data_IF_642114436456
#
_entry.id   IF_642114436456
#
_cell.length_a   1.000
_cell.length_b   1.000
_cell.length_c   1.000
_cell.angle_alpha   90.00
_cell.angle_beta   90.00
_cell.angle_gamma   90.00
#
_symmetry.space_group_name_H-M   'P 1'
#
loop_
_entity.id
_entity.type
_entity.pdbx_description
1 polymer ?
#
# COMPACT_ATOMS: atom_id res chain seq x y z
N UNK A 1 7.04 2.36 -19.92
CA UNK A 1 6.46 2.00 -18.25
C UNK A 1 7.22 3.60 -18.11
N UNK A 2 6.26 4.59 -17.46
CA UNK A 2 6.33 5.97 -17.29
C UNK A 2 7.24 6.03 -15.46
N UNK A 3 6.36 5.00 -14.61
CA UNK A 3 7.00 5.17 -13.79
C UNK A 3 7.79 3.60 -13.24
N UNK A 4 8.95 3.75 -12.54
CA UNK A 4 9.35 2.21 -12.05
C UNK A 4 9.26 2.60 -10.32
N UNK A 5 9.85 1.46 -9.75
CA UNK A 5 10.21 1.83 -8.14
C UNK A 5 11.46 0.38 -8.84
N UNK A 6 12.22 0.35 -7.48
CA UNK A 6 13.07 -0.75 -7.29
C UNK A 6 12.81 -2.18 -6.98
N UNK A 7 10.75 -2.13 -6.98
CA UNK A 7 10.54 -3.52 -6.52
C UNK A 7 11.11 -3.79 -4.90
N UNK A 8 11.18 -2.96 -4.36
CA UNK A 8 12.25 -3.58 -2.55
C UNK A 8 12.69 -4.83 -2.90
N UNK A 9 13.20 -4.74 -3.93
CA UNK A 9 14.25 -6.22 -4.75
C UNK A 9 15.74 -6.42 -3.07
N UNK A 10 15.88 -4.96 -2.34
CA UNK A 10 17.04 -5.77 -1.35
C UNK A 10 16.20 -6.20 0.17
N UNK A 11 14.93 -5.75 0.45
CA UNK A 11 14.35 -5.86 1.78
C UNK A 11 13.92 -7.44 1.41
N UNK A 12 14.04 -7.88 2.99
CA UNK A 12 13.31 -9.28 3.34
C UNK A 12 11.89 -9.70 3.39
N UNK A 13 11.39 -7.78 3.85
CA UNK A 13 9.95 -8.04 3.48
C UNK A 13 9.80 -6.34 3.45
N UNK A 14 8.91 -6.29 2.99
CA UNK A 14 8.53 -4.28 3.10
C UNK A 14 8.57 -3.70 4.35
N UNK A 15 8.08 -4.51 5.08
CA UNK A 15 7.19 -4.15 6.41
C UNK A 15 8.56 -4.14 7.42
N UNK A 16 8.65 -5.17 7.51
CA UNK A 16 9.81 -6.00 9.10
C UNK A 16 11.30 -5.10 8.38
N UNK A 17 11.74 -4.98 7.09
CA UNK A 17 12.91 -3.95 6.83
C UNK A 17 12.90 -2.73 7.56
N UNK A 18 12.29 -2.23 7.57
CA UNK A 18 12.19 -0.65 8.41
C UNK A 18 12.07 -0.87 9.43
N UNK A 19 11.56 -1.76 9.96
CA UNK A 19 11.52 -2.36 11.67
C UNK A 19 13.15 -2.74 12.31
N UNK A 20 13.66 -3.37 11.39
CA UNK A 20 14.85 -4.09 11.60
C UNK A 20 15.58 -2.84 11.73
N UNK A 21 15.77 -2.04 10.96
CA UNK A 21 16.76 -0.54 11.01
C UNK A 21 16.65 0.17 12.08
N UNK A 22 15.35 0.63 12.60
CA UNK A 22 15.14 1.39 13.65
C UNK A 22 15.29 1.20 15.09
N UNK A 23 14.95 -1.03 15.05
CA UNK A 23 15.23 -1.48 16.60
C UNK A 23 14.32 -1.71 17.35
N UNK A 24 14.27 -1.81 18.43
CA UNK A 24 13.15 -2.11 19.02
C UNK A 24 11.99 -3.25 19.15
N UNK A 25 12.81 -4.13 18.35
CA UNK A 25 11.91 -5.12 17.68
C UNK A 25 11.83 -6.57 17.47
N UNK A 26 11.08 -7.27 18.49
CA UNK A 26 11.57 -9.11 18.69
C UNK A 26 10.60 -9.66 17.68
N UNK A 27 11.73 -10.55 17.15
CA UNK A 27 10.90 -12.21 16.60
C UNK A 27 10.04 -12.71 17.39
N UNK A 28 8.82 -12.55 18.35
CA UNK A 28 8.55 -13.00 19.51
C UNK A 28 7.15 -13.78 19.06
N UNK A 29 6.37 -12.68 18.79
CA UNK A 29 4.82 -13.00 18.87
C UNK A 29 4.66 -14.11 17.59
N UNK A 30 3.96 -15.26 18.72
CA UNK A 30 3.07 -16.32 17.36
C UNK A 30 2.08 -16.20 17.52
N UNK A 31 1.29 -16.28 15.96
CA UNK A 31 -0.24 -15.69 15.57
C UNK A 31 -0.21 -16.74 14.39
N UNK A 32 -1.49 -17.15 14.54
CA UNK A 32 -2.50 -18.15 13.26
C UNK A 32 -2.49 -17.19 12.69
N UNK A 33 -2.38 -17.90 11.19
CA UNK A 33 -2.99 -17.17 9.56
C UNK A 33 -3.06 -18.30 8.82
N UNK A 34 -4.37 -18.69 8.51
CA UNK A 34 -5.35 -19.63 7.85
C UNK A 34 -4.77 -21.02 9.26
N UNK A 35 -4.53 -22.05 8.86
CA UNK A 35 -3.82 -23.18 9.34
C UNK A 35 -2.55 -23.27 10.02
N UNK A 36 -1.61 -21.97 9.78
CA UNK A 36 -0.08 -22.39 9.60
C UNK A 36 -0.10 -21.30 10.77
N UNK A 37 0.58 -21.61 12.25
CA UNK A 37 1.42 -20.84 13.06
C UNK A 37 2.83 -20.28 12.59
N UNK A 38 2.28 -19.26 12.65
CA UNK A 38 3.69 -17.95 12.11
C UNK A 38 4.53 -17.11 13.41
N UNK A 39 5.39 -17.08 13.51
CA UNK A 39 5.99 -15.97 14.42
C UNK A 39 6.27 -14.33 13.50
N UNK A 40 6.07 -13.46 14.03
CA UNK A 40 6.23 -12.07 13.37
C UNK A 40 7.38 -11.22 14.42
N UNK A 41 7.68 -9.93 13.92
CA UNK A 41 8.32 -9.32 14.70
C UNK A 41 7.07 -8.11 15.58
N UNK A 42 7.11 -8.11 16.94
CA UNK A 42 6.30 -7.64 17.35
C UNK A 42 7.55 -6.74 18.80
N UNK A 43 6.96 -5.07 18.79
CA UNK A 43 7.50 -4.06 19.53
C UNK A 43 7.58 -4.69 20.83
N UNK A 44 9.02 -4.10 21.67
CA UNK A 44 9.21 -4.64 22.70
C UNK A 44 10.06 -3.47 23.09
N UNK A 45 10.51 -2.79 22.58
CA UNK A 45 11.53 -1.85 22.82
C UNK A 45 11.44 -0.21 22.19
N UNK A 46 12.00 0.99 22.63
CA UNK A 46 11.84 2.30 22.13
C UNK A 46 12.81 1.99 20.73
N UNK A 47 12.47 2.24 19.57
CA UNK A 47 12.86 2.36 18.70
C UNK A 47 13.85 3.63 18.58
N UNK A 48 14.54 3.66 17.68
CA UNK A 48 15.55 5.01 17.03
C UNK A 48 15.98 5.02 15.56
N UNK A 49 16.08 6.20 15.13
CA UNK A 49 16.72 5.96 13.73
C UNK A 49 17.80 7.05 14.09
N UNK A 50 18.78 6.70 13.60
CA UNK A 50 19.86 7.08 13.48
C UNK A 50 20.33 7.88 11.92
N UNK A 51 21.30 7.33 10.81
CA UNK A 51 21.10 7.26 9.62
C UNK A 51 19.86 6.95 8.88
N UNK A 52 19.86 7.76 7.80
CA UNK A 52 18.73 7.78 6.79
C UNK A 52 18.79 6.46 6.81
N UNK A 53 17.11 5.50 6.47
CA UNK A 53 17.56 4.21 6.14
C UNK A 53 17.73 3.67 4.86
N UNK A 54 17.37 3.93 3.57
CA UNK A 54 16.45 3.72 1.92
C UNK A 54 17.45 5.01 1.55
N UNK A 55 18.25 5.56 1.62
CA UNK A 55 19.10 6.40 0.97
C UNK A 55 19.45 6.39 -0.15
N UNK A 56 20.73 4.94 -0.13
CA UNK A 56 21.32 4.22 -1.02
C UNK A 56 20.60 3.45 -1.77
N UNK A 57 18.83 3.07 -1.75
CA UNK A 57 18.69 2.08 -2.38
C UNK A 57 17.92 3.35 -3.44
N UNK A 58 17.47 4.35 -2.69
CA UNK A 58 16.52 5.50 -3.69
C UNK A 58 17.49 6.26 -4.44
N UNK A 59 18.91 6.45 -4.43
CA UNK A 59 19.72 6.96 -5.06
C UNK A 59 20.11 6.25 -6.27
N UNK A 60 20.07 4.70 -5.67
CA UNK A 60 20.56 3.39 -6.84
C UNK A 60 19.38 3.68 -8.22
N UNK A 61 18.35 3.86 -7.60
CA UNK A 61 17.26 4.08 -8.64
C UNK A 61 17.13 4.94 -9.74
N UNK A 62 17.27 6.10 -9.09
CA UNK A 62 17.08 7.68 -9.83
C UNK A 62 18.37 7.37 -10.68
N UNK A 63 19.74 6.68 -10.25
CA UNK A 63 21.07 6.69 -11.02
C UNK A 63 20.98 5.78 -12.20
N UNK A 64 19.59 4.71 -12.10
CA UNK A 64 19.73 4.09 -13.19
C UNK A 64 18.64 3.84 -14.07
N UNK A 65 17.88 5.02 -14.10
CA UNK A 65 16.80 5.31 -14.74
C UNK A 65 16.32 6.78 -15.32
N UNK A 66 16.13 7.16 -16.73
CA UNK A 66 15.21 8.41 -17.20
C UNK A 66 13.95 8.34 -16.72
N UNK A 67 13.01 6.98 -16.27
CA UNK A 67 12.26 7.18 -15.79
C UNK A 67 11.23 8.06 -14.85
N UNK A 68 10.19 8.47 -14.59
CA UNK A 68 10.00 8.37 -13.58
C UNK A 68 10.26 7.86 -12.41
N UNK A 69 10.50 7.94 -10.82
CA UNK A 69 11.45 7.11 -9.81
C UNK A 69 10.06 6.94 -8.68
N UNK A 70 9.72 5.64 -8.02
CA UNK A 70 8.37 5.59 -6.94
C UNK A 70 9.82 4.81 -5.96
N UNK A 71 9.51 5.34 -4.64
CA UNK A 71 10.03 4.81 -3.44
C UNK A 71 8.47 4.24 -2.75
N UNK A 72 8.77 3.02 -2.14
CA UNK A 72 7.76 2.83 -1.26
C UNK A 72 8.29 2.76 0.42
N UNK A 73 7.37 3.22 1.14
CA UNK A 73 7.05 2.92 2.66
C UNK A 73 6.27 2.41 3.42
N UNK A 74 6.21 1.80 4.43
CA UNK A 74 5.39 1.18 4.73
C UNK A 74 4.20 2.41 5.90
N UNK A 75 2.64 2.38 6.08
CA UNK A 75 2.41 2.96 6.89
C UNK A 75 2.06 3.07 8.40
N UNK A 76 2.71 3.88 8.95
CA UNK A 76 2.31 3.65 11.09
C UNK A 76 1.06 3.63 10.65
N UNK A 77 -0.18 3.28 10.08
CA UNK A 77 -1.04 2.48 10.66
C UNK A 77 -1.54 1.19 10.46
N UNK A 78 -0.65 0.82 9.15
CA UNK A 78 -0.32 -0.77 9.14
C UNK A 78 0.35 -1.47 9.92
N UNK A 79 1.94 -0.76 10.08
CA UNK A 79 2.66 -1.10 11.56
C UNK A 79 2.12 -1.53 12.42
N UNK A 80 1.69 -0.25 13.24
CA UNK A 80 0.90 -0.01 14.72
C UNK A 80 0.12 -1.65 14.81
N UNK A 81 -1.19 -2.03 13.72
CA UNK A 81 -2.36 -2.44 13.67
C UNK A 81 -1.47 -4.40 13.79
N UNK A 82 -0.16 -4.26 13.08
CA UNK A 82 0.70 -5.33 12.48
C UNK A 82 1.90 -6.45 13.77
N UNK A 83 2.19 -5.03 14.65
CA UNK A 83 3.53 -4.93 15.43
C UNK A 83 3.22 -4.60 17.08
N UNK A 84 1.83 -3.91 17.13
CA UNK A 84 1.73 -3.39 18.57
C UNK A 84 1.01 -4.75 19.03
N UNK A 85 1.20 -5.29 20.52
CA UNK A 85 0.34 -6.15 20.94
C UNK A 85 0.48 -5.46 22.62
N UNK A 86 -0.34 -5.90 23.35
CA UNK A 86 -0.39 -5.75 24.87
C UNK A 86 0.60 -6.17 25.69
N UNK A 87 0.33 -7.77 25.30
CA UNK A 87 1.28 -8.80 26.34
C UNK A 87 2.83 -8.63 26.06
N UNK A 88 3.13 -7.86 24.69
CA UNK A 88 4.48 -7.53 24.77
C UNK A 88 5.19 -6.44 24.75
N UNK A 89 4.33 -5.17 24.11
CA UNK A 89 4.56 -3.98 23.83
C UNK A 89 4.38 -2.77 24.80
N UNK A 90 3.45 -2.90 25.50
CA UNK A 90 2.87 -2.33 26.73
C UNK A 90 3.98 -1.42 27.47
N UNK A 91 5.27 -2.14 27.80
CA UNK A 91 5.92 -1.35 29.01
C UNK A 91 6.79 -0.87 28.03
N UNK A 92 7.18 -0.70 26.51
CA UNK A 92 7.84 -0.17 25.47
C UNK A 92 6.50 1.21 25.28
N UNK A 93 5.52 0.69 24.53
CA UNK A 93 4.08 1.73 24.33
C UNK A 93 3.37 1.33 25.12
N UNK A 94 2.69 2.46 25.86
CA UNK A 94 1.48 1.99 26.38
C UNK A 94 0.19 1.60 25.71
N UNK A 95 -0.24 2.10 24.58
CA UNK A 95 -0.95 2.25 23.44
C UNK A 95 -0.23 2.02 22.33
N UNK A 96 -1.45 1.15 21.57
CA UNK A 96 -1.18 1.41 20.10
C UNK A 96 -0.73 2.33 19.60
N UNK A 97 -1.76 3.47 19.80
CA UNK A 97 -1.35 5.14 19.20
C UNK A 97 -0.08 5.82 19.71
N UNK A 98 0.28 5.65 21.02
CA UNK A 98 1.64 6.21 20.96
C UNK A 98 2.61 5.41 20.43
N UNK A 99 2.56 4.22 20.04
CA UNK A 99 3.25 3.34 19.22
C UNK A 99 3.51 4.01 17.55
N UNK A 100 1.90 4.44 17.15
CA UNK A 100 2.05 4.81 15.98
C UNK A 100 2.33 6.28 15.80
N UNK A 101 2.44 7.27 16.82
CA UNK A 101 3.00 8.25 16.66
C UNK A 101 4.24 8.28 16.58
N UNK A 102 4.61 7.63 17.78
CA UNK A 102 6.43 7.56 17.22
C UNK A 102 6.73 6.72 16.05
N UNK A 103 6.16 6.04 15.12
CA UNK A 103 6.22 5.55 13.93
C UNK A 103 6.30 6.50 12.71
N UNK A 104 5.34 7.40 13.39
CA UNK A 104 5.24 8.35 12.31
C UNK A 104 6.29 9.68 12.33
N UNK A 105 6.78 9.43 13.64
CA UNK A 105 7.66 10.68 13.22
C UNK A 105 9.32 10.25 12.75
N UNK A 106 9.03 8.75 12.93
CA UNK A 106 10.76 8.04 12.23
C UNK A 106 10.25 8.13 10.59
N UNK A 107 9.09 7.85 9.97
CA UNK A 107 8.22 7.48 8.81
C UNK A 107 8.58 9.09 8.12
N UNK A 108 8.24 10.12 8.99
CA UNK A 108 8.32 11.57 8.62
C UNK A 108 9.93 11.88 8.20
N UNK A 109 10.13 11.47 9.30
CA UNK A 109 12.13 11.54 8.79
C UNK A 109 12.80 11.14 7.61
N UNK A 110 12.13 9.62 7.49
CA UNK A 110 12.14 9.08 6.21
C UNK A 110 12.27 9.23 4.86
N UNK A 111 11.17 9.83 4.80
CA UNK A 111 10.24 10.24 3.63
C UNK A 111 11.41 11.54 3.43
N UNK A 112 11.30 12.50 4.64
CA UNK A 112 12.14 13.72 4.04
C UNK A 112 13.37 13.14 3.41
N UNK A 113 14.24 12.57 4.07
CA UNK A 113 15.59 11.96 3.94
C UNK A 113 15.51 11.43 1.63
N UNK A 114 14.42 10.90 1.86
CA UNK A 114 14.36 10.11 0.80
C UNK A 114 13.68 11.49 -0.52
N UNK A 115 12.75 11.96 -0.20
CA UNK A 115 12.61 13.28 -1.08
C UNK A 115 14.13 14.02 -1.59
N UNK A 116 15.28 13.77 -0.58
CA UNK A 116 16.52 14.72 -1.41
C UNK A 116 17.24 13.78 -2.50
N UNK A 117 17.05 12.80 -2.28
CA UNK A 117 17.73 12.19 -3.52
C UNK A 117 17.52 12.19 -4.86
N UNK A 118 16.22 13.04 -5.42
CA UNK A 118 15.73 13.31 -6.24
C UNK A 118 14.44 12.45 -7.08
N UNK A 119 14.31 11.45 -5.94
CA UNK A 119 13.20 10.42 -6.10
C UNK A 119 11.58 11.07 -6.13
N UNK A 120 11.27 11.03 -8.02
CA UNK A 120 9.80 11.90 -7.62
C UNK A 120 8.31 11.10 -6.90
N UNK A 121 8.81 10.24 -6.40
CA UNK A 121 6.98 9.80 -6.06
C UNK A 121 7.99 9.06 -4.95
N UNK A 122 6.90 9.09 -3.62
CA UNK A 122 6.60 8.74 -2.30
C UNK A 122 5.60 8.14 -2.11
N UNK A 123 4.95 6.42 -1.89
CA UNK A 123 4.17 5.95 -1.74
C UNK A 123 3.98 5.36 -0.35
N UNK A 124 3.10 5.72 0.39
CA UNK A 124 2.52 4.72 1.86
C UNK A 124 2.00 3.90 1.45
N UNK A 125 2.18 2.73 1.86
CA UNK A 125 1.49 1.61 1.94
C UNK A 125 0.85 0.79 3.24
N UNK A 126 -0.30 1.62 3.09
CA UNK A 126 -1.57 1.09 3.82
C UNK A 126 -2.76 0.14 3.59
N UNK A 127 -2.57 -1.23 3.63
CA UNK A 127 -3.72 -2.28 3.08
C UNK A 127 -4.36 -2.16 4.44
N UNK A 128 -4.05 -1.55 5.65
CA UNK A 128 -4.84 -1.95 6.98
C UNK A 128 -6.22 -0.73 6.86
N UNK A 129 -6.12 -0.01 5.88
CA UNK A 129 -7.22 1.03 5.62
C UNK A 129 -8.30 -0.12 5.00
N UNK A 130 -7.66 -0.47 3.96
CA UNK A 130 -8.81 -2.16 3.17
C UNK A 130 -9.31 -2.83 4.62
N UNK A 131 -9.02 -3.11 5.60
CA UNK A 131 -9.50 -4.03 6.69
C UNK A 131 -10.84 -2.98 7.38
N UNK A 132 -10.92 -1.98 7.11
CA UNK A 132 -11.99 -0.99 7.44
C UNK A 132 -12.87 -1.29 6.60
N UNK A 133 -12.78 -2.49 4.75
CA UNK A 133 -13.66 -2.23 4.34
C UNK A 133 -14.81 -3.68 4.25
N UNK A 134 -14.03 -4.69 5.21
CA UNK A 134 -14.23 -5.55 5.40
C UNK A 134 -15.41 -6.23 6.12
N UNK A 135 -16.59 -6.19 5.70
CA UNK A 135 -17.48 -6.55 6.83
C UNK A 135 -17.58 -7.90 7.75
N UNK A 136 -17.16 -8.96 7.13
CA UNK A 136 -16.82 -9.71 7.69
C UNK A 136 -15.96 -9.47 9.09
N UNK A 137 -14.44 -8.81 8.65
CA UNK A 137 -13.78 -8.50 9.20
C UNK A 137 -14.54 -7.41 10.60
N UNK A 138 -14.85 -6.54 10.03
CA UNK A 138 -15.13 -5.23 10.80
C UNK A 138 -16.69 -5.70 11.96
N UNK A 139 -17.78 -6.21 11.41
CA UNK A 139 -19.06 -6.65 11.57
C UNK A 139 -18.84 -7.84 12.28
N UNK A 140 -18.39 -9.15 12.19
CA UNK A 140 -18.24 -10.35 12.62
C UNK A 140 -17.55 -10.69 12.72
N UNK A 141 -16.44 -9.73 13.07
CA UNK A 141 -15.06 -10.51 13.57
C UNK A 141 -14.39 -12.10 12.79
N UNK A 142 -14.82 -12.13 11.72
CA UNK A 142 -14.18 -13.60 10.75
C UNK A 142 -13.24 -13.16 10.31
N UNK A 143 -11.86 -13.00 10.96
CA UNK A 143 -10.58 -13.76 10.37
C UNK A 143 -9.51 -14.78 10.91
N UNK A 144 -9.24 -15.06 9.22
CA UNK A 144 -8.11 -16.57 9.34
C UNK A 144 -6.67 -15.65 9.96
N UNK A 145 -6.27 -14.46 10.34
CA UNK A 145 -5.53 -13.89 11.21
C UNK A 145 -5.54 -13.29 12.46
N UNK A 146 -4.98 -13.90 13.50
CA UNK A 146 -5.17 -13.48 14.59
C UNK A 146 -4.41 -12.21 14.87
N UNK A 147 -3.61 -11.65 14.43
CA UNK A 147 -3.72 -10.07 14.49
C UNK A 147 -4.45 -9.70 14.06
N UNK A 148 -5.47 -9.90 13.52
CA UNK A 148 -6.75 -8.83 13.12
C UNK A 148 -7.90 -8.97 13.43
N UNK A 149 -7.72 -9.92 14.52
CA UNK A 149 -8.57 -10.31 16.15
C UNK A 149 -8.99 -9.03 16.87
N UNK A 150 -9.63 -7.94 16.68
CA UNK A 150 -9.59 -6.56 17.56
C UNK A 150 -11.12 -5.91 16.95
N UNK A 151 -11.60 -4.88 18.18
CA UNK A 151 -12.43 -3.97 17.12
C UNK A 151 -12.24 -3.27 16.30
N UNK A 152 -13.08 -2.97 15.16
CA UNK A 152 -12.72 -2.18 14.48
C UNK A 152 -13.76 -1.14 14.67
N UNK A 153 -13.34 0.13 14.38
CA UNK A 153 -14.33 1.42 14.30
C UNK A 153 -14.04 2.07 13.52
N UNK A 154 -14.38 2.38 12.37
CA UNK A 154 -13.92 3.40 11.20
C UNK A 154 -14.12 4.76 11.18
N UNK A 155 -15.19 5.14 12.05
CA UNK A 155 -15.09 6.16 12.55
C UNK A 155 -13.71 7.04 13.11
N UNK A 156 -13.09 5.97 14.13
CA UNK A 156 -12.33 6.82 14.64
C UNK A 156 -10.70 6.33 13.84
N UNK A 157 -10.52 4.94 13.62
CA UNK A 157 -9.20 4.81 12.94
C UNK A 157 -9.24 4.91 11.62
N UNK A 158 -10.02 5.33 10.86
CA UNK A 158 -9.61 6.12 9.24
C UNK A 158 -9.07 7.31 9.31
N UNK A 159 -9.71 8.50 10.45
CA UNK A 159 -8.79 9.66 10.62
C UNK A 159 -8.13 9.58 11.48
N UNK A 160 -7.25 8.76 12.40
CA UNK A 160 -6.12 8.37 13.24
C UNK A 160 -5.26 8.05 11.83
N UNK A 161 -5.66 6.99 10.89
CA UNK A 161 -4.41 6.64 9.73
C UNK A 161 -4.03 7.54 8.79
N UNK A 162 -5.16 8.70 8.37
CA UNK A 162 -5.00 9.66 7.79
C UNK A 162 -4.40 10.69 8.39
N UNK A 163 -4.54 11.08 9.34
CA UNK A 163 -3.83 12.43 10.13
C UNK A 163 -2.45 11.61 10.25
N UNK A 164 -2.09 10.67 10.48
CA UNK A 164 -0.42 10.02 10.46
C UNK A 164 -0.18 10.05 8.82
N UNK A 165 -0.51 9.81 8.18
CA UNK A 165 -0.41 9.76 6.60
C UNK A 165 -0.46 11.03 6.11
N UNK A 166 -1.06 12.21 6.60
CA UNK A 166 -0.88 13.90 6.84
C UNK A 166 0.77 14.05 6.98
N UNK A 167 1.31 14.14 8.73
CA UNK A 167 2.01 14.20 9.07
C UNK A 167 3.06 13.68 8.31
N UNK A 168 3.77 13.13 7.69
CA UNK A 168 4.64 12.46 6.66
C UNK A 168 4.64 13.40 5.56
N UNK A 169 2.96 12.87 4.56
CA UNK A 169 3.19 13.47 3.27
C UNK A 169 3.29 15.37 3.32
N UNK A 170 2.76 16.10 4.93
CA UNK A 170 2.13 17.37 4.26
C UNK A 170 3.49 18.65 3.93
N UNK A 171 4.44 18.35 3.98
CA UNK A 171 5.45 19.33 3.23
C UNK A 171 6.65 18.59 2.25
N UNK A 172 6.48 17.13 2.18
CA UNK A 172 7.33 16.88 1.17
C UNK A 172 7.53 17.59 -0.30
N UNK A 173 8.58 17.65 -0.59
CA UNK A 173 8.49 18.29 -2.50
C UNK A 173 8.32 17.61 -3.82
N UNK A 174 7.62 16.37 -3.59
CA UNK A 174 7.83 15.00 -4.24
C UNK A 174 5.80 14.50 -4.53
N UNK A 175 5.61 13.69 -5.24
CA UNK A 175 4.10 13.12 -5.51
C UNK A 175 3.99 12.22 -4.24
N UNK A 176 2.83 12.46 -3.10
CA UNK A 176 2.82 11.52 -2.34
C UNK A 176 1.70 10.73 -2.57
N UNK A 177 1.59 9.44 -3.05
CA UNK A 177 1.15 8.41 -3.13
C UNK A 177 -0.15 7.40 -1.99
N UNK A 178 -1.00 7.27 -1.72
CA UNK A 178 -1.24 6.31 -0.94
C UNK A 178 -1.86 4.59 -1.43
N UNK A 179 -1.44 3.58 -1.12
CA UNK A 179 -1.85 2.34 -1.82
C UNK A 179 -2.32 1.75 -0.68
N UNK A 180 -3.77 1.26 -1.25
CA UNK A 180 -4.65 0.65 -0.43
C UNK A 180 -5.29 -0.77 -1.34
N UNK A 181 -3.90 -1.76 -0.83
CA UNK A 181 -4.53 -3.13 -1.62
C UNK A 181 -5.06 -4.34 -0.46
N UNK A 182 -5.74 -5.11 -0.91
CA UNK A 182 -6.20 -6.08 -0.23
C UNK A 182 -5.32 -7.29 0.36
N UNK A 183 -4.42 -6.99 0.21
CA UNK A 183 -3.18 -7.60 0.60
C UNK A 183 -2.78 -9.16 -0.50
N UNK A 184 -2.12 -9.60 -1.00
CA UNK A 184 -1.92 -11.19 -1.55
C UNK A 184 -0.51 -12.35 -0.41
N UNK A 185 -2.07 -12.82 -0.24
CA UNK A 185 -0.96 -14.12 0.81
C UNK A 185 -1.60 -15.06 -0.09
N UNK A 186 -0.09 -15.97 -0.55
CA UNK A 186 -0.34 -17.19 -1.58
C UNK A 186 -1.51 -16.84 -3.27
N UNK A 187 -1.31 -16.00 -3.55
CA UNK A 187 -2.08 -15.40 -4.95
C UNK A 187 -3.35 -15.03 -4.21
N UNK A 188 -3.77 -15.04 -3.00
CA UNK A 188 -5.03 -14.50 -2.99
C UNK A 188 -5.48 -13.55 -1.39
N UNK A 189 -6.23 -12.78 -2.17
CA UNK A 189 -6.71 -11.94 -1.28
C UNK A 189 -6.78 -12.10 0.65
N UNK A 190 -6.34 -11.30 1.14
CA UNK A 190 -6.61 -11.78 2.79
C UNK A 190 -8.09 -11.51 2.89
N UNK A 191 -8.57 -9.63 2.48
CA UNK A 191 -9.69 -8.96 2.81
C UNK A 191 -10.51 -8.86 1.41
N UNK A 192 -11.45 -8.74 2.05
CA UNK A 192 -12.55 -8.36 0.60
C UNK A 192 -13.61 -6.98 1.57
N UNK A 193 -13.98 -6.61 0.08
CA UNK A 193 -15.03 -5.04 -0.14
C UNK A 193 -14.62 -3.83 -1.39
N UNK A 194 -15.12 -3.32 -1.13
CA UNK A 194 -15.03 -1.51 -2.27
C UNK A 194 -14.53 -0.93 -1.37
N UNK A 195 -14.06 -0.04 -2.11
CA UNK A 195 -13.72 1.13 -1.28
C UNK A 195 -14.50 2.42 -0.56
N UNK A 196 -15.81 2.20 -0.89
CA UNK A 196 -16.33 3.04 -0.56
C UNK A 196 -17.10 3.62 0.62
N UNK A 197 -16.58 2.86 1.74
CA UNK A 197 -16.42 3.31 3.35
C UNK A 197 -15.37 4.05 3.61
N UNK A 198 -14.19 3.90 2.75
CA UNK A 198 -12.79 4.64 3.25
C UNK A 198 -12.59 5.65 2.10
N UNK A 199 -12.92 5.85 1.18
CA UNK A 199 -12.92 7.09 0.37
C UNK A 199 -13.38 8.16 0.71
N UNK A 200 -14.91 8.23 1.37
CA UNK A 200 -15.32 9.83 2.24
C UNK A 200 -13.72 10.15 2.92
N UNK A 201 -13.19 9.50 3.57
CA UNK A 201 -12.06 10.15 4.68
C UNK A 201 -11.00 10.58 4.09
N UNK A 202 -10.40 10.37 2.53
CA UNK A 202 -9.28 10.85 1.75
C UNK A 202 -9.74 12.41 1.59
N UNK A 203 -11.22 13.20 1.96
CA UNK A 203 -11.41 14.59 2.07
C UNK A 203 -10.12 15.41 2.73
N UNK A 204 -9.53 14.74 3.66
CA UNK A 204 -9.01 15.06 4.60
C UNK A 204 -6.96 14.75 4.25
N UNK A 205 -6.87 14.01 2.89
CA UNK A 205 -5.59 13.54 2.95
C UNK A 205 -5.02 14.22 2.09
N UNK A 206 -3.71 14.92 2.61
CA UNK A 206 -2.32 15.68 1.92
C UNK A 206 -1.80 14.25 0.49
N UNK A 207 -2.40 13.89 -0.10
CA UNK A 207 -1.64 13.06 -0.64
C UNK A 207 -2.20 13.41 -2.37
N UNK A 208 -1.15 13.19 -3.40
CA UNK A 208 -1.77 13.24 -4.66
C UNK A 208 -2.32 12.69 -5.81
N UNK A 209 -2.42 11.36 -4.97
CA UNK A 209 -3.25 10.03 -5.54
C UNK A 209 -2.99 8.65 -4.56
N UNK A 210 -4.26 8.01 -4.70
CA UNK A 210 -4.82 6.77 -4.07
C UNK A 210 -4.90 5.35 -5.29
N UNK A 211 -3.59 5.01 -5.02
CA UNK A 211 -3.55 3.04 -5.69
C UNK A 211 -4.58 2.34 -4.98
N UNK A 212 -5.85 1.82 -5.86
CA UNK A 212 -6.78 0.73 -5.32
C UNK A 212 -6.83 0.05 -6.50
N UNK A 213 -7.14 -0.99 -6.30
CA UNK A 213 -7.38 -2.48 -6.81
C UNK A 213 -8.84 -2.60 -7.59
N UNK A 214 -9.10 -3.51 -9.02
CA UNK A 214 -9.91 -3.21 -9.91
C UNK A 214 -9.98 -4.30 -10.91
N UNK A 215 -9.13 -5.54 -10.85
CA UNK A 215 -8.94 -5.84 -11.57
C UNK A 215 -9.52 -7.33 -10.30
N UNK A 216 -8.74 -7.67 -9.25
CA UNK A 216 -9.24 -8.85 -8.54
C UNK A 216 -10.67 -9.33 -8.60
N UNK A 217 -11.22 -9.74 -8.27
CA UNK A 217 -12.71 -10.15 -7.38
C UNK A 217 -13.46 -9.99 -6.51
N UNK A 218 -14.21 -9.38 -5.81
CA UNK A 218 -14.12 -8.92 -4.37
C UNK A 218 -13.11 -7.72 -4.36
N UNK A 219 -12.60 -6.84 -5.03
CA UNK A 219 -11.85 -5.19 -4.55
C UNK A 219 -12.66 -4.66 -5.17
N UNK A 220 -12.25 -3.66 -5.27
CA UNK A 220 -13.14 -2.45 -5.61
C UNK A 220 -13.73 -2.63 -6.96
N UNK A 221 -14.46 -1.71 -7.02
CA UNK A 221 -15.71 -1.23 -8.43
C UNK A 221 -15.34 0.08 -9.07
N UNK A 222 -15.60 0.11 -10.29
CA UNK A 222 -15.30 1.63 -10.91
C UNK A 222 -16.25 2.45 -10.12
N UNK A 223 -17.68 2.38 -10.08
CA UNK A 223 -18.37 3.29 -9.20
C UNK A 223 -18.45 3.69 -7.48
N UNK A 224 -17.10 2.94 -7.28
CA UNK A 224 -16.26 3.32 -6.01
C UNK A 224 -15.58 4.91 -6.41
N UNK A 225 -15.16 5.31 -7.66
CA UNK A 225 -14.69 6.70 -7.77
C UNK A 225 -15.68 7.34 -8.28
N UNK A 226 -16.57 7.60 -7.79
CA UNK A 226 -18.07 8.53 -7.23
C UNK A 226 -17.88 9.47 -6.20
N UNK A 227 -17.29 8.58 -5.09
CA UNK A 227 -16.38 8.86 -3.97
C UNK A 227 -15.03 9.51 -4.09
N UNK A 228 -14.48 9.73 -4.97
CA UNK A 228 -13.22 10.01 -4.77
C UNK A 228 -12.89 11.60 -5.07
N UNK A 229 -12.68 11.86 -3.77
CA UNK A 229 -12.51 13.85 -3.36
C UNK A 229 -11.55 14.20 -4.48
N UNK A 230 -12.38 15.74 -5.31
CA UNK A 230 -11.58 16.28 -5.67
C UNK A 230 -10.40 16.88 -5.52
N UNK A 231 -9.44 17.01 -6.79
CA UNK A 231 -8.18 16.82 -6.86
C UNK A 231 -6.92 15.53 -6.33
N UNK A 232 -7.59 14.53 -6.15
CA UNK A 232 -6.91 13.52 -5.29
C UNK A 232 -7.27 12.51 -6.86
N UNK A 233 -5.97 12.00 -7.11
CA UNK A 233 -5.60 11.14 -8.79
C UNK A 233 -5.75 9.43 -8.08
N UNK A 234 -6.08 8.50 -9.23
CA UNK A 234 -6.34 7.28 -8.28
C UNK A 234 -5.39 6.81 -9.58
N UNK A 235 -4.33 5.49 -8.79
CA UNK A 235 -3.54 4.56 -9.57
C UNK A 235 -4.89 3.36 -9.46
N UNK A 236 -5.54 3.43 -10.87
CA UNK A 236 -6.20 1.98 -10.99
C UNK A 236 -5.58 0.60 -11.44
N UNK A 237 -5.71 -0.07 -10.45
CA UNK A 237 -5.03 -1.48 -10.40
C UNK A 237 -5.69 -2.30 -11.52
N UNK A 238 -5.40 -2.42 -12.81
CA UNK A 238 -6.59 -3.08 -13.84
C UNK A 238 -5.77 -4.51 -13.95
N UNK A 239 -4.40 -4.74 -13.70
CA UNK A 239 -3.72 -6.40 -13.13
C UNK A 239 -3.70 -6.73 -12.45
N UNK A 240 -4.58 -8.30 -12.50
CA UNK A 240 -4.62 -8.86 -11.20
C UNK A 240 -3.04 -9.70 -11.18
N UNK A 241 -2.82 -9.16 -9.79
CA UNK A 241 -1.46 -10.13 -9.62
C UNK A 241 -1.35 -11.62 -9.00
N UNK A 242 -2.51 -11.58 -8.88
CA UNK A 242 -3.28 -13.17 -8.36
C UNK A 242 -3.36 -14.07 -9.01
N UNK A 243 -3.98 -13.58 -10.22
CA UNK A 243 -4.47 -14.93 -10.97
C UNK A 243 -3.14 -15.10 -11.70
N UNK A 244 -2.81 -16.66 -12.66
CA UNK A 244 -1.90 -16.56 -13.49
C UNK A 244 -2.24 -16.63 -14.96
N UNK A 245 -3.34 -16.24 -15.07
CA UNK A 245 -4.19 -15.83 -16.67
C UNK A 245 -3.42 -14.68 -16.86
N UNK A 246 -2.84 -14.00 -18.02
CA UNK A 246 -2.51 -12.98 -18.40
C UNK A 246 -3.63 -12.63 -19.38
N UNK A 247 -4.13 -11.15 -18.70
CA UNK A 247 -4.87 -9.83 -18.94
C UNK A 247 -4.52 -9.77 -20.34
N UNK A 248 -5.84 -9.88 -21.29
CA UNK A 248 -5.29 -9.40 -22.54
C UNK A 248 -5.16 -7.33 -22.60
N UNK A 249 -4.78 -7.15 -23.48
CA UNK A 249 -4.95 -5.38 -23.84
C UNK A 249 -6.22 -5.10 -23.92
N UNK A 250 -6.91 -5.76 -24.14
CA UNK A 250 -8.34 -5.06 -24.40
C UNK A 250 -9.11 -5.05 -23.10
N UNK A 251 -9.17 -6.43 -22.39
CA UNK A 251 -9.51 -6.34 -20.93
C UNK A 251 -9.14 -5.30 -20.17
N UNK A 252 -7.57 -5.02 -19.83
CA UNK A 252 -7.53 -4.08 -19.50
C UNK A 252 -7.54 -2.55 -19.74
N UNK A 253 -8.24 -2.16 -20.92
CA UNK A 253 -8.42 -0.98 -21.46
C UNK A 253 -10.09 -1.06 -20.68
N UNK A 254 -11.06 -2.30 -21.38
CA UNK A 254 -12.42 -1.78 -20.38
C UNK A 254 -11.81 -1.28 -19.20
N UNK A 255 -11.32 -1.74 -18.13
CA UNK A 255 -11.28 -1.49 -17.18
C UNK A 255 -10.74 -0.01 -16.48
N UNK A 256 -10.17 0.68 -17.19
CA UNK A 256 -9.15 1.69 -17.37
C UNK A 256 -10.48 2.65 -17.54
N UNK A 257 -11.22 2.21 -19.35
CA UNK A 257 -12.13 3.49 -19.88
C UNK A 257 -12.96 3.53 -18.57
N UNK A 258 -13.62 1.87 -18.16
CA UNK A 258 -15.03 2.11 -16.88
C UNK A 258 -14.20 3.50 -16.46
N UNK A 259 -13.08 3.47 -15.24
CA UNK A 259 -12.78 4.34 -14.42
C UNK A 259 -12.81 6.34 -15.14
N UNK A 260 -12.80 6.15 -16.66
CA UNK A 260 -12.36 7.27 -17.57
C UNK A 260 -14.32 7.84 -17.54
N UNK A 261 -15.16 6.94 -17.63
CA UNK A 261 -16.07 7.26 -17.63
C UNK A 261 -17.10 7.98 -16.48
N UNK A 262 -16.09 7.90 -15.38
CA UNK A 262 -16.87 8.61 -14.10
C UNK A 262 -15.84 10.09 -13.18
N UNK A 263 -14.77 9.71 -13.37
CA UNK A 263 -13.96 10.50 -13.52
C UNK A 263 -12.95 11.38 -14.44
N UNK A 264 -12.40 12.24 -14.09
CA UNK A 264 -11.60 12.57 -15.31
C UNK A 264 -10.14 11.93 -15.90
N UNK A 265 -9.91 11.62 -16.98
CA UNK A 265 -9.01 10.66 -17.54
C UNK A 265 -7.35 11.54 -17.16
N UNK A 266 -7.41 12.74 -16.77
CA UNK A 266 -5.97 13.06 -16.71
C UNK A 266 -6.10 12.70 -14.71
N UNK A 267 -6.52 12.25 -14.14
CA UNK A 267 -6.61 12.32 -12.45
C UNK A 267 -6.15 10.52 -12.83
N UNK A 268 -6.50 9.60 -13.73
CA UNK A 268 -6.18 8.20 -13.58
C UNK A 268 -5.03 7.91 -14.08
N UNK A 269 -3.90 7.02 -13.70
CA UNK A 269 -2.78 5.99 -13.90
C UNK A 269 -3.01 4.58 -14.05
N UNK A 270 -2.81 3.84 -14.63
CA UNK A 270 -2.91 2.35 -14.06
C UNK A 270 -1.92 1.82 -13.61
N UNK A 271 -2.02 1.07 -13.06
CA UNK A 271 -0.85 -0.08 -12.57
C UNK A 271 -1.62 -1.54 -11.87
N UNK A 272 -0.53 -2.38 -11.72
CA UNK A 272 -0.71 -3.95 -11.07
C UNK A 272 -1.71 -3.20 -10.12
N UNK A 273 -2.90 -4.12 -9.47
CA UNK A 273 -3.67 -4.29 -8.43
C UNK A 273 -2.47 -4.00 -6.96
N UNK A 274 -1.51 -4.37 -7.02
CA UNK A 274 -0.42 -5.23 -6.04
C UNK A 274 1.17 -5.21 -6.76
N UNK A 275 1.73 -5.38 -5.27
CA UNK A 275 3.24 -5.98 -5.80
C UNK A 275 2.87 -7.48 -6.23
N UNK A 276 3.76 -8.04 -7.60
CA UNK A 276 3.64 -9.53 -7.98
C UNK A 276 4.37 -10.52 -6.38
N UNK A 277 5.62 -9.94 -5.96
CA UNK A 277 5.72 -11.01 -4.62
C UNK A 277 4.22 -10.99 -3.83
N UNK A 278 4.31 -12.12 -3.59
CA UNK A 278 3.11 -12.46 -2.24
C UNK A 278 3.75 -12.08 -1.27
N UNK A 279 3.13 -11.93 -0.10
CA UNK A 279 3.50 -11.92 1.10
C UNK A 279 3.78 -13.42 1.73
N UNK A 280 3.34 -15.07 1.12
CA UNK A 280 3.68 -15.49 1.36
C UNK A 280 3.56 -16.62 0.09
N UNK A 281 3.84 -18.40 -0.34
CA UNK A 281 3.69 -18.65 -1.22
C UNK A 281 4.87 -18.15 -1.98
N UNK A 282 4.95 -18.91 -3.58
CA UNK A 282 5.31 -18.67 -4.53
C UNK A 282 5.23 -17.83 -5.45
N UNK A 283 6.07 -16.57 -6.07
CA UNK A 283 5.53 -15.61 -7.01
C UNK A 283 5.47 -16.07 -8.42
N UNK A 284 4.49 -15.00 -8.89
CA UNK A 284 4.78 -15.49 -10.43
C UNK A 284 5.68 -15.50 -11.05
N UNK A 285 6.22 -16.29 -12.61
CA UNK A 285 7.52 -16.38 -12.96
C UNK A 285 7.46 -14.86 -13.53
N UNK A 286 8.93 -14.72 -14.21
CA UNK A 286 9.56 -13.65 -14.16
C UNK A 286 8.95 -13.11 -16.02
N UNK A 287 8.34 -14.18 -16.44
CA UNK A 287 7.76 -14.41 -17.65
C UNK A 287 6.41 -13.85 -17.84
N UNK A 288 5.75 -14.13 -16.64
CA UNK A 288 4.36 -14.25 -16.44
C UNK A 288 4.40 -12.64 -16.21
N UNK A 289 5.24 -12.29 -15.01
CA UNK A 289 4.67 -10.78 -14.68
C UNK A 289 5.13 -9.66 -15.69
N UNK A 290 6.15 -10.08 -16.41
CA UNK A 290 6.59 -9.19 -17.96
C UNK A 290 5.45 -9.07 -19.21
N UNK A 291 4.83 -10.17 -19.12
CA UNK A 291 3.82 -10.14 -19.95
C UNK A 291 2.51 -9.43 -19.64
N UNK A 292 2.23 -9.18 -18.82
CA UNK A 292 1.13 -8.45 -17.70
C UNK A 292 1.66 -7.11 -17.90
N UNK A 293 2.75 -7.08 -17.44
CA UNK A 293 3.55 -5.40 -17.51
C UNK A 293 3.52 -4.80 -19.05
N UNK A 294 3.75 -5.80 -19.71
CA UNK A 294 3.32 -5.33 -21.56
C UNK A 294 2.07 -4.80 -21.89
N UNK A 295 1.15 -5.86 -21.52
CA UNK A 295 -0.22 -5.95 -21.82
C UNK A 295 -0.89 -4.23 -21.46
N UNK A 296 -0.36 -4.13 -19.95
CA UNK A 296 -0.52 -3.14 -19.02
C UNK A 296 0.14 -1.74 -19.62
N UNK A 297 1.80 -1.38 -20.59
CA UNK A 297 1.39 -0.86 -21.10
C UNK A 297 1.41 -0.64 -22.40
N UNK A 298 0.66 -1.35 -23.07
CA UNK A 298 0.25 -1.42 -24.13
C UNK A 298 -1.42 -0.62 -23.85
N UNK A 299 -2.32 -0.98 -23.58
CA UNK A 299 -3.36 -1.07 -22.96
C UNK A 299 -3.50 0.77 -22.56
N UNK A 300 -2.36 1.34 -21.43
CA UNK A 300 -2.51 2.79 -21.17
C UNK A 300 -1.70 3.76 -22.61
N UNK A 301 -0.86 3.43 -23.13
CA UNK A 301 -0.58 3.84 -24.43
C UNK A 301 -2.12 4.06 -25.57
N UNK A 302 -3.08 3.26 -25.80
CA UNK A 302 -4.56 2.85 -26.57
C UNK A 302 -5.22 4.33 -25.81
N UNK A 303 -5.47 3.95 -24.52
CA UNK A 303 -6.22 4.79 -23.63
C UNK A 303 -5.82 6.24 -23.41
N UNK A 304 -4.70 6.71 -23.83
CA UNK A 304 -4.37 7.91 -24.17
C UNK A 304 -4.63 8.51 -25.22
N UNK A 305 -4.12 7.76 -26.15
CA UNK A 305 -4.86 8.15 -27.59
C UNK A 305 -6.32 8.36 -27.70
N UNK A 306 -7.11 7.27 -26.73
CA UNK A 306 -8.26 7.57 -27.01
C UNK A 306 -8.88 8.93 -26.28
N UNK A 307 -8.19 9.36 -25.25
CA UNK A 307 -8.57 10.26 -24.15
C UNK A 307 -7.51 11.83 -24.32
N UNK A 308 -6.58 11.82 -25.58
CA UNK A 308 -6.46 12.62 -25.90
C UNK A 308 -7.17 13.89 -26.61
N UNK A 309 -8.09 14.12 -26.56
CA UNK A 309 -8.70 15.23 -26.99
C UNK A 309 -9.13 16.37 -26.04
#
# INVERSE_FOLDING_TARGET
MDVISDGEWRRIHYLDEFLLRVGGHERARRFKHNDEVKTTLVVTGKMQRGDPLFVDEAEFLVKHTDCCTKFALPSPFLIAIRKWHEDYSSDAYPTMEHYMEHLTELLALEARALAQTGIDIIQLDDPALTYLCDRRLTEQGQTQDDRLKREWDIDRQAPQAIAAINQIAGELPVEVQLHCCHSVHKRQSDVKGDYKPILPFLQDAKIDRVNLEFAYQGTGESDDLTLLPEGIGVGMGVVDVRNENIQTVEGIELIGAAGAAIIDPSRIALNPDCGFAPDYGEPPSIDEAYEKLCNLTQAAARLRERFAD
#
